data_IF_583529696455
#
_entry.id   IF_583529696455
#
_cell.length_a   1.000
_cell.length_b   1.000
_cell.length_c   1.000
_cell.angle_alpha   90.00
_cell.angle_beta   90.00
_cell.angle_gamma   90.00
#
_symmetry.space_group_name_H-M   'P 1'
#
loop_
_entity.id
_entity.type
_entity.pdbx_description
1 polymer ?
#
# COMPACT_ATOMS: atom_id res chain seq x y z
N UNK A 1 -17.75 -24.15 -17.94
CA UNK A 1 -18.26 -24.45 -17.06
C UNK A 1 -17.05 -25.55 -16.17
N UNK A 2 -16.99 -26.65 -17.09
CA UNK A 2 -16.78 -28.15 -16.28
C UNK A 2 -14.93 -27.95 -16.31
N UNK A 3 -14.76 -27.59 -17.37
CA UNK A 3 -13.12 -27.52 -17.29
C UNK A 3 -12.33 -26.15 -16.31
N UNK A 4 -12.95 -24.95 -15.92
CA UNK A 4 -12.73 -23.78 -15.49
C UNK A 4 -12.45 -24.58 -13.92
N UNK A 5 -13.79 -25.60 -13.59
CA UNK A 5 -13.94 -26.02 -12.27
C UNK A 5 -13.02 -27.32 -11.48
N UNK A 6 -12.49 -27.76 -13.03
CA UNK A 6 -11.35 -28.98 -13.17
C UNK A 6 -9.82 -27.99 -12.88
N UNK A 7 -9.88 -26.64 -13.52
CA UNK A 7 -8.80 -25.97 -13.64
C UNK A 7 -8.66 -25.68 -12.49
N UNK A 8 -9.51 -25.04 -11.47
CA UNK A 8 -9.42 -24.28 -10.54
C UNK A 8 -9.17 -25.58 -9.49
N UNK A 9 -9.55 -26.87 -9.85
CA UNK A 9 -9.28 -27.59 -8.65
C UNK A 9 -7.79 -28.21 -8.43
N UNK A 10 -7.04 -28.42 -9.65
CA UNK A 10 -5.47 -28.63 -9.81
C UNK A 10 -4.79 -27.46 -9.69
N UNK A 11 -5.15 -25.76 -10.43
CA UNK A 11 -4.12 -24.85 -9.67
C UNK A 11 -5.55 -23.63 -10.03
N UNK A 12 -5.45 -22.76 -8.53
CA UNK A 12 -6.40 -22.09 -8.49
C UNK A 12 -6.33 -20.56 -9.51
N UNK A 13 -5.13 -20.41 -10.26
CA UNK A 13 -4.41 -19.72 -10.66
C UNK A 13 -4.64 -19.69 -12.08
N UNK A 14 -5.46 -18.42 -12.81
CA UNK A 14 -4.84 -18.67 -14.58
C UNK A 14 -4.06 -18.37 -14.66
N UNK A 15 -3.55 -18.64 -16.16
CA UNK A 15 -2.11 -18.01 -16.72
C UNK A 15 -1.68 -16.71 -16.35
N UNK A 16 -2.59 -15.77 -16.78
CA UNK A 16 -2.73 -14.24 -16.29
C UNK A 16 -2.05 -14.15 -15.14
N UNK A 17 -2.79 -14.74 -13.74
CA UNK A 17 -2.56 -14.60 -12.50
C UNK A 17 -1.19 -15.27 -12.01
N UNK A 18 -0.88 -15.86 -12.56
CA UNK A 18 0.53 -16.61 -12.81
C UNK A 18 1.35 -15.89 -12.98
N UNK A 19 0.99 -15.26 -14.10
CA UNK A 19 2.01 -13.85 -15.04
C UNK A 19 2.19 -12.63 -14.17
N UNK A 20 1.00 -12.43 -13.33
CA UNK A 20 1.27 -11.36 -12.39
C UNK A 20 1.71 -11.55 -11.28
N UNK A 21 1.75 -12.59 -10.64
CA UNK A 21 2.25 -12.92 -8.96
C UNK A 21 4.23 -13.42 -10.21
N UNK A 22 4.68 -14.05 -10.62
CA UNK A 22 5.38 -14.17 -11.04
C UNK A 22 6.76 -13.06 -11.39
N UNK A 23 5.89 -11.74 -11.93
CA UNK A 23 6.02 -10.75 -11.95
C UNK A 23 6.13 -9.56 -10.73
N UNK A 24 5.94 -10.23 -9.98
CA UNK A 24 5.87 -9.43 -8.59
C UNK A 24 5.39 -8.20 -8.72
N UNK A 25 4.03 -7.92 -9.25
CA UNK A 25 3.02 -7.04 -9.67
C UNK A 25 2.06 -6.73 -8.44
N UNK A 26 2.02 -5.58 -7.85
CA UNK A 26 0.74 -5.15 -6.65
C UNK A 26 -0.44 -5.05 -7.41
N UNK A 27 -1.04 -6.39 -6.83
CA UNK A 27 -2.42 -6.49 -7.32
C UNK A 27 -3.36 -7.27 -6.86
N UNK A 28 -4.53 -6.66 -6.43
CA UNK A 28 -5.28 -6.60 -5.42
C UNK A 28 -6.25 -7.18 -6.43
N UNK A 29 -6.92 -8.41 -6.11
CA UNK A 29 -7.81 -9.66 -6.48
C UNK A 29 -8.96 -9.37 -5.92
N UNK A 30 -10.02 -8.63 -6.59
CA UNK A 30 -11.38 -9.04 -5.81
C UNK A 30 -12.22 -10.51 -6.22
N UNK A 31 -11.03 -11.31 -5.79
CA UNK A 31 -11.72 -12.76 -5.54
C UNK A 31 -10.88 -13.63 -4.38
N UNK A 32 -9.67 -13.19 -4.39
CA UNK A 32 -8.94 -13.10 -2.84
C UNK A 32 -9.74 -13.39 -1.40
N UNK A 33 -10.03 -14.66 -1.34
CA UNK A 33 -10.32 -14.46 -0.10
C UNK A 33 -9.41 -14.50 1.14
N UNK A 34 -8.76 -12.80 1.58
CA UNK A 34 -8.12 -12.67 2.73
C UNK A 34 -8.55 -12.83 3.52
N UNK A 35 -7.74 -14.22 4.47
CA UNK A 35 -7.99 -14.78 5.13
C UNK A 35 -7.78 -14.07 6.82
N UNK A 36 -7.14 -12.80 6.64
CA UNK A 36 -6.45 -11.87 7.37
C UNK A 36 -7.41 -11.61 8.43
N UNK A 37 -7.45 -11.36 9.12
CA UNK A 37 -8.65 -10.54 10.29
C UNK A 37 -7.72 -9.15 10.98
N UNK A 38 -6.85 -8.85 10.00
CA UNK A 38 -5.78 -7.72 10.42
C UNK A 38 -6.67 -6.27 10.18
N UNK A 39 -6.49 -5.59 11.28
CA UNK A 39 -6.73 -4.25 11.42
C UNK A 39 -5.66 -3.13 10.51
N UNK A 40 -6.58 -2.01 10.21
CA UNK A 40 -6.29 -1.04 9.00
C UNK A 40 -4.64 -0.88 10.24
N UNK A 41 -4.65 -0.64 11.58
CA UNK A 41 -3.22 -0.39 12.40
C UNK A 41 -2.36 -1.13 12.12
N UNK A 42 -2.76 -2.82 11.79
CA UNK A 42 -1.41 -3.72 11.66
C UNK A 42 -0.97 -3.13 10.27
N UNK A 43 -1.77 -2.93 9.49
CA UNK A 43 -0.67 -3.03 7.76
C UNK A 43 -0.45 -1.64 7.75
N UNK A 44 -1.19 -0.55 8.11
CA UNK A 44 -0.79 0.35 7.85
C UNK A 44 0.82 1.17 8.19
N UNK A 45 1.04 2.18 7.05
CA UNK A 45 2.47 2.67 7.27
C UNK A 45 2.69 4.12 7.57
N UNK A 46 3.30 4.49 8.14
CA UNK A 46 4.77 3.91 8.92
C UNK A 46 4.04 2.88 10.58
N UNK A 47 5.04 2.61 10.84
CA UNK A 47 4.22 1.59 11.67
C UNK A 47 4.22 2.40 13.24
N UNK A 48 3.91 1.82 14.21
CA UNK A 48 3.24 2.52 15.29
C UNK A 48 4.54 3.32 16.29
N UNK A 49 5.44 2.99 15.90
CA UNK A 49 7.01 3.31 16.56
C UNK A 49 7.17 4.40 15.36
N UNK A 50 7.16 4.84 14.52
CA UNK A 50 7.87 5.43 13.03
C UNK A 50 6.96 6.90 12.85
N UNK A 51 7.63 8.00 12.41
CA UNK A 51 6.82 9.11 12.25
C UNK A 51 6.46 9.18 10.88
N UNK A 52 5.25 9.62 10.39
CA UNK A 52 4.10 10.12 9.26
C UNK A 52 5.28 11.25 8.84
N UNK A 53 5.55 11.31 7.68
CA UNK A 53 6.30 12.19 7.11
C UNK A 53 4.59 13.10 6.38
N UNK A 54 4.67 14.54 6.72
CA UNK A 54 3.36 15.38 6.84
C UNK A 54 3.58 16.92 6.42
N UNK A 55 3.11 17.20 5.52
CA UNK A 55 3.24 18.93 5.40
C UNK A 55 2.39 19.34 6.18
N UNK A 56 2.49 20.67 6.63
CA UNK A 56 1.81 21.60 8.02
C UNK A 56 1.21 22.31 6.95
N UNK A 57 -0.13 22.94 7.05
CA UNK A 57 -0.61 23.76 6.48
C UNK A 57 -0.31 25.41 6.27
N UNK A 58 0.04 25.40 7.53
CA UNK A 58 1.04 26.63 8.02
C UNK A 58 2.32 26.78 8.30
N UNK A 59 3.66 27.56 8.84
CA UNK A 59 4.66 27.36 8.70
C UNK A 59 5.97 26.94 7.93
N UNK A 60 5.61 25.76 7.29
CA UNK A 60 6.50 25.10 6.45
C UNK A 60 6.98 25.98 5.21
N UNK A 61 8.44 26.02 4.95
CA UNK A 61 9.02 26.91 4.30
C UNK A 61 9.15 25.79 2.91
N UNK A 62 9.40 26.54 1.48
CA UNK A 62 10.15 25.41 0.59
C UNK A 62 10.97 24.83 0.32
N UNK A 63 11.93 25.55 1.32
CA UNK A 63 13.43 24.67 1.47
C UNK A 63 13.10 23.61 2.35
N UNK A 64 12.33 23.20 3.95
CA UNK A 64 12.08 22.43 4.17
C UNK A 64 10.74 20.88 3.60
N UNK A 65 10.41 21.85 2.24
CA UNK A 65 9.68 21.16 1.06
C UNK A 65 10.55 20.47 0.82
N UNK A 66 11.18 20.63 0.44
CA UNK A 66 12.33 20.14 -0.73
C UNK A 66 13.27 19.21 0.16
N UNK A 67 13.68 19.33 1.13
CA UNK A 67 14.54 18.71 2.24
C UNK A 67 13.32 17.66 2.45
N UNK A 68 12.26 17.68 2.77
CA UNK A 68 11.39 16.70 3.18
C UNK A 68 11.55 15.17 1.70
N UNK A 69 11.32 15.93 0.77
CA UNK A 69 11.21 15.81 -0.90
C UNK A 69 12.57 14.91 -0.81
N UNK A 70 13.33 15.06 -0.68
CA UNK A 70 15.01 14.59 -0.70
C UNK A 70 15.41 13.53 -0.03
N UNK A 71 14.47 13.04 1.55
CA UNK A 71 14.51 12.14 2.73
C UNK A 71 13.94 11.36 2.52
N UNK A 72 12.53 11.61 2.19
CA UNK A 72 11.67 10.44 1.50
C UNK A 72 11.29 10.26 -0.18
N UNK A 73 10.88 8.89 -0.07
CA UNK A 73 10.48 7.97 -1.31
C UNK A 73 9.13 8.38 -1.34
N UNK A 74 8.20 9.17 -1.00
CA UNK A 74 7.28 8.99 -1.26
C UNK A 74 6.03 10.13 -2.05
N UNK A 75 5.41 9.29 -2.90
CA UNK A 75 4.51 9.88 -3.98
C UNK A 75 3.18 11.26 -2.96
N UNK A 76 3.17 10.85 -1.60
CA UNK A 76 1.95 11.71 -1.14
C UNK A 76 2.31 11.72 -0.26
N UNK A 77 2.18 13.23 0.59
CA UNK A 77 2.27 13.38 1.84
C UNK A 77 0.62 13.76 2.64
N UNK A 78 0.21 13.68 3.44
CA UNK A 78 -1.20 13.94 4.06
C UNK A 78 -0.54 15.45 4.95
N UNK A 79 -1.48 16.66 4.59
CA UNK A 79 -1.75 18.10 5.05
C UNK A 79 -2.32 18.02 6.49
N UNK A 80 -1.74 18.46 7.13
CA UNK A 80 -1.90 18.82 8.69
C UNK A 80 -1.84 20.37 9.25
N UNK A 81 -2.96 20.54 10.28
CA UNK A 81 -2.62 22.06 10.81
C UNK A 81 -1.63 21.96 11.79
N UNK A 82 -0.64 21.21 12.23
CA UNK A 82 0.40 21.24 13.23
C UNK A 82 0.56 19.83 13.66
N UNK A 83 2.11 19.48 13.42
CA UNK A 83 2.64 18.42 14.09
C UNK A 83 2.19 17.77 15.06
N UNK A 84 2.17 18.92 16.60
CA UNK A 84 1.72 18.50 17.55
C UNK A 84 0.31 18.07 17.25
N UNK A 85 -0.23 16.67 18.49
CA UNK A 85 -1.68 17.05 18.77
C UNK A 85 -1.84 17.62 20.00
#
# INVERSE_FOLDING_TARGET
MASKWVGDALGRQGIYDAHIALNGYPFLDSKDEFQHTSLAADVMQPKRNETLAVITQDSMTVDDVETLLKETEHNGYPVVVSKES
#
